data_IF_368618703092
#
_entry.id   IF_368618703092
#
_cell.length_a   1.000
_cell.length_b   1.000
_cell.length_c   1.000
_cell.angle_alpha   90.00
_cell.angle_beta   90.00
_cell.angle_gamma   90.00
#
_symmetry.space_group_name_H-M   'P 1'
#
loop_
_entity.id
_entity.type
_entity.pdbx_description
1 polymer ?
#
# COMPACT_ATOMS: atom_id res chain seq x y z
N UNK A 1 -38.07 49.91 -0.93
CA UNK A 1 -37.60 48.39 -1.06
C UNK A 1 -36.27 48.08 -1.43
N UNK A 2 -35.45 48.40 -0.29
CA UNK A 2 -34.28 48.46 -0.86
C UNK A 2 -33.36 47.27 -0.66
N UNK A 3 -32.63 46.57 -1.40
CA UNK A 3 -31.78 45.42 -1.26
C UNK A 3 -30.61 45.56 -0.67
N UNK A 4 -30.03 45.69 0.41
CA UNK A 4 -28.88 45.87 0.43
C UNK A 4 -28.02 43.68 -0.01
N UNK A 5 -26.87 44.67 -0.99
CA UNK A 5 -26.18 43.68 -1.24
C UNK A 5 -24.51 43.83 -0.24
N UNK A 6 -24.93 42.84 0.92
CA UNK A 6 -23.62 42.45 1.52
C UNK A 6 -22.57 41.53 0.65
N UNK A 7 -21.34 42.40 0.89
CA UNK A 7 -20.24 42.07 0.16
C UNK A 7 -19.59 41.02 1.14
N UNK A 8 -18.68 40.03 0.86
CA UNK A 8 -17.73 39.26 1.18
C UNK A 8 -16.65 39.24 0.42
N UNK A 9 -15.94 40.03 0.69
CA UNK A 9 -14.26 40.02 0.55
C UNK A 9 -14.12 38.74 0.86
N UNK A 10 -13.53 37.71 0.21
CA UNK A 10 -12.89 36.56 0.47
C UNK A 10 -11.12 36.60 -0.60
N UNK A 11 -10.42 37.30 0.34
CA UNK A 11 -8.82 36.78 -0.98
C UNK A 11 -8.12 35.61 -0.06
N UNK A 12 -8.47 34.77 -1.04
CA UNK A 12 -8.08 33.62 -0.20
C UNK A 12 -6.63 33.13 -0.92
N UNK A 13 -5.45 33.39 -0.07
CA UNK A 13 -3.81 33.30 -0.67
C UNK A 13 -4.15 32.14 -1.09
N UNK A 14 -4.12 31.29 -2.91
CA UNK A 14 -3.23 30.01 -3.09
C UNK A 14 -2.32 29.39 -3.11
N UNK A 15 -1.95 28.94 -1.37
CA UNK A 15 -0.58 28.39 -0.84
C UNK A 15 -0.46 27.60 -2.34
N UNK A 16 0.27 27.40 -2.80
CA UNK A 16 1.73 26.72 -3.59
C UNK A 16 1.51 25.89 -4.42
N UNK A 17 0.82 25.33 -5.29
CA UNK A 17 0.69 23.89 -5.65
C UNK A 17 2.40 23.40 -6.77
N UNK A 18 3.30 23.50 -5.38
CA UNK A 18 4.95 22.89 -6.15
C UNK A 18 5.03 21.86 -6.71
N UNK A 19 5.18 21.50 -8.09
CA UNK A 19 4.44 20.40 -9.33
C UNK A 19 5.68 19.42 -8.82
N UNK A 20 5.59 18.24 -9.29
CA UNK A 20 6.81 17.39 -9.27
C UNK A 20 6.99 17.05 -10.99
N UNK A 21 7.63 17.99 -11.20
CA UNK A 21 8.51 17.99 -12.47
C UNK A 21 9.34 16.74 -13.02
N UNK A 22 10.25 16.04 -12.07
CA UNK A 22 11.00 15.27 -12.05
C UNK A 22 10.32 13.83 -11.13
N UNK A 23 9.58 13.94 -10.72
CA UNK A 23 9.23 11.73 -10.41
C UNK A 23 10.32 11.25 -11.51
N UNK A 24 11.32 10.68 -11.16
CA UNK A 24 11.93 9.42 -11.42
C UNK A 24 11.22 8.54 -10.91
N UNK A 25 10.28 7.93 -11.20
CA UNK A 25 9.17 6.93 -10.70
C UNK A 25 10.32 5.69 -10.79
N UNK A 26 10.80 5.09 -9.72
CA UNK A 26 11.33 3.57 -9.19
C UNK A 26 10.25 2.83 -9.07
N UNK A 27 9.67 2.14 -9.97
CA UNK A 27 8.69 1.25 -10.40
C UNK A 27 9.20 -0.33 -9.85
N UNK A 28 10.44 -0.67 -9.61
CA UNK A 28 10.90 -2.24 -9.53
C UNK A 28 11.49 -2.46 -8.54
N UNK A 29 11.65 -3.57 -8.30
CA UNK A 29 12.51 -4.52 -7.01
C UNK A 29 14.02 -4.52 -7.70
N UNK A 30 14.43 -4.17 -8.84
CA UNK A 30 15.18 -4.73 -9.70
C UNK A 30 16.46 -3.77 -9.51
N UNK A 31 15.58 -2.02 -9.56
CA UNK A 31 16.15 -0.55 -9.79
C UNK A 31 17.49 -0.61 -8.88
N UNK A 32 18.08 0.40 -9.15
CA UNK A 32 19.39 0.83 -8.56
C UNK A 32 19.33 1.21 -6.99
N UNK A 33 17.72 1.70 -6.29
CA UNK A 33 17.92 1.64 -4.92
C UNK A 33 17.85 0.57 -4.08
N UNK A 34 19.12 1.06 -2.81
CA UNK A 34 19.38 -0.44 -2.30
C UNK A 34 17.98 -0.18 -1.12
N UNK A 35 17.62 0.65 -1.04
CA UNK A 35 16.57 0.98 -0.03
C UNK A 35 15.29 1.96 -1.08
N UNK A 36 14.30 1.49 -0.37
CA UNK A 36 12.73 2.49 -0.54
C UNK A 36 12.21 2.31 0.58
N UNK A 37 11.82 3.51 1.00
CA UNK A 37 10.51 3.27 1.87
C UNK A 37 9.26 4.33 1.49
N UNK A 38 7.89 3.83 1.17
CA UNK A 38 6.84 4.93 0.82
C UNK A 38 5.57 4.70 2.19
N UNK A 39 5.66 5.92 2.88
CA UNK A 39 4.21 6.08 4.08
C UNK A 39 3.18 6.66 3.54
N UNK A 40 2.35 6.41 3.40
CA UNK A 40 1.01 7.27 3.21
C UNK A 40 0.16 6.98 4.17
N UNK A 41 -0.50 7.95 4.81
CA UNK A 41 -1.78 8.06 5.79
C UNK A 41 -2.73 8.84 4.53
N UNK A 42 -4.19 8.36 5.26
CA UNK A 42 -5.42 8.92 4.63
C UNK A 42 -6.27 8.53 5.49
N UNK A 43 -6.59 10.27 5.74
CA UNK A 43 -7.87 10.26 6.33
C UNK A 43 -9.07 10.80 5.81
N UNK A 44 -10.18 10.06 5.58
CA UNK A 44 -11.71 10.73 5.10
C UNK A 44 -12.73 10.56 6.29
N UNK A 45 -13.58 11.91 6.41
CA UNK A 45 -14.68 11.94 7.43
C UNK A 45 -15.54 12.76 6.81
N UNK A 46 -16.92 11.71 6.80
CA UNK A 46 -18.11 12.10 6.02
C UNK A 46 -18.81 12.42 7.20
N UNK A 47 -19.51 13.60 6.74
CA UNK A 47 -21.12 14.03 7.91
C UNK A 47 -22.11 13.82 6.83
N UNK A 48 -23.66 13.43 7.63
CA UNK A 48 -25.23 13.79 6.53
C UNK A 48 -25.56 12.73 7.32
N UNK A 49 -26.49 12.00 6.06
CA UNK A 49 -27.66 10.61 6.49
C UNK A 49 -26.37 9.77 7.55
N UNK A 50 -24.97 9.27 6.58
CA UNK A 50 -24.32 8.50 7.19
C UNK A 50 -22.92 9.38 7.82
N UNK A 51 -22.38 8.81 9.22
CA UNK A 51 -21.49 9.19 9.74
C UNK A 51 -20.24 8.06 9.65
N UNK A 52 -19.46 8.22 8.82
CA UNK A 52 -17.87 7.53 8.26
C UNK A 52 -17.08 8.41 8.80
N UNK A 53 -15.80 7.24 9.54
CA UNK A 53 -14.43 8.23 9.98
C UNK A 53 -13.76 6.66 9.07
N UNK A 54 -12.82 6.70 8.22
CA UNK A 54 -11.83 6.01 7.22
C UNK A 54 -10.11 6.85 7.75
N UNK A 55 -9.58 5.66 7.84
CA UNK A 55 -8.23 6.28 8.36
C UNK A 55 -7.62 5.12 7.51
N UNK A 56 -6.74 5.19 6.77
CA UNK A 56 -5.84 4.25 6.38
C UNK A 56 -3.83 4.43 6.00
N UNK A 57 -3.68 3.63 6.66
CA UNK A 57 -2.09 4.00 6.95
C UNK A 57 -1.29 2.81 5.54
N UNK A 58 -0.30 3.06 5.23
CA UNK A 58 0.30 2.15 4.02
C UNK A 58 1.78 2.97 4.44
N UNK A 59 2.58 1.54 4.22
CA UNK A 59 3.88 1.75 5.24
C UNK A 59 4.84 0.37 3.78
N UNK A 60 4.90 0.68 3.04
CA UNK A 60 6.12 -0.24 2.07
C UNK A 60 7.59 -0.17 2.49
N UNK A 61 8.35 -0.83 1.97
CA UNK A 61 10.18 -0.97 2.44
C UNK A 61 10.38 -2.33 1.72
N UNK A 62 11.22 -2.00 0.92
CA UNK A 62 11.82 -2.37 -0.09
C UNK A 62 13.22 -2.54 0.08
N UNK A 63 13.67 -3.55 0.79
CA UNK A 63 15.60 -3.24 1.17
C UNK A 63 16.06 -4.64 -0.20
N UNK A 64 17.35 -3.93 -0.83
CA UNK A 64 18.18 -4.54 -1.98
C UNK A 64 19.55 -4.62 -1.48
N UNK A 65 19.49 -5.29 -0.31
CA UNK A 65 21.39 -5.25 0.28
C UNK A 65 22.44 -5.74 -0.91
N UNK A 66 21.71 -6.74 -2.07
CA UNK A 66 22.59 -6.79 -3.32
C UNK A 66 21.82 -7.23 -4.30
N UNK A 67 22.11 -7.40 -5.33
CA UNK A 67 20.94 -7.28 -6.38
C UNK A 67 20.93 -8.78 -6.55
N UNK A 68 21.16 -9.83 -6.05
CA UNK A 68 20.56 -11.22 -5.51
C UNK A 68 19.40 -11.65 -4.45
N UNK A 69 19.06 -10.80 -3.84
CA UNK A 69 18.21 -10.59 -3.10
C UNK A 69 17.70 -9.49 -2.20
N UNK A 70 16.63 -9.50 -2.75
CA UNK A 70 15.57 -8.05 -2.50
C UNK A 70 14.47 -8.26 -1.75
N UNK A 71 14.72 -7.95 -0.58
CA UNK A 71 13.03 -7.57 0.34
C UNK A 71 12.12 -6.93 -0.01
N UNK A 72 10.82 -7.39 -0.02
CA UNK A 72 10.07 -6.05 0.19
C UNK A 72 8.62 -6.55 0.83
N UNK A 73 8.60 -5.47 2.08
CA UNK A 73 7.52 -5.79 3.39
C UNK A 73 6.92 -4.32 3.25
N UNK A 74 5.44 -4.69 2.78
CA UNK A 74 3.95 -3.85 2.54
C UNK A 74 3.30 -3.92 3.67
N UNK A 75 2.89 -3.01 4.77
CA UNK A 75 1.89 -3.01 5.40
C UNK A 75 0.76 -1.98 5.16
N UNK A 76 -0.21 -2.34 5.51
CA UNK A 76 -1.29 -1.43 5.47
C UNK A 76 -2.29 -1.35 6.69
N UNK A 77 -2.98 -0.34 6.83
CA UNK A 77 -4.03 -0.85 7.95
C UNK A 77 -4.68 0.15 7.88
N UNK A 78 -6.10 -0.53 7.90
CA UNK A 78 -7.64 0.10 8.10
C UNK A 78 -8.20 0.31 9.30
N UNK A 79 -8.53 1.57 9.90
CA UNK A 79 -9.49 1.67 11.29
C UNK A 79 -10.77 2.64 10.54
N UNK A 80 -11.72 2.29 10.75
CA UNK A 80 -13.36 2.73 9.85
C UNK A 80 -13.94 2.58 11.17
N UNK A 81 -15.03 3.77 11.13
CA UNK A 81 -16.17 3.76 12.17
C UNK A 81 -17.35 4.47 12.03
N UNK A 82 -18.64 4.11 12.03
CA UNK A 82 -19.74 4.89 11.63
C UNK A 82 -20.59 4.81 12.87
N UNK A 83 -20.77 6.45 13.05
CA UNK A 83 -21.48 6.96 14.25
C UNK A 83 -21.05 6.74 15.56
N UNK A 84 -19.59 6.83 15.27
CA UNK A 84 -18.43 6.51 16.31
C UNK A 84 -18.23 4.94 17.17
N UNK A 85 -19.38 4.09 16.42
CA UNK A 85 -18.83 2.81 16.33
C UNK A 85 -18.10 2.36 15.45
N UNK A 86 -16.83 1.47 15.94
CA UNK A 86 -15.58 1.07 15.63
C UNK A 86 -16.40 -0.08 14.65
N UNK A 87 -15.85 -0.13 12.97
CA UNK A 87 -16.75 -1.22 12.31
C UNK A 87 -15.62 -2.09 12.07
N UNK A 88 -14.48 -1.52 11.65
CA UNK A 88 -13.08 -1.94 11.08
C UNK A 88 -11.86 -1.85 11.48
N UNK A 89 -10.91 -2.56 12.20
CA UNK A 89 -9.56 -2.14 12.78
C UNK A 89 -8.63 -3.41 12.40
N UNK A 90 -8.43 -3.28 10.71
CA UNK A 90 -7.52 -4.30 10.04
C UNK A 90 -6.17 -4.00 10.21
N UNK A 91 -4.90 -4.82 9.71
CA UNK A 91 -3.76 -4.61 9.71
C UNK A 91 -3.43 -5.94 9.06
N UNK A 92 -2.85 -5.67 7.52
CA UNK A 92 -2.18 -6.27 6.93
C UNK A 92 -1.12 -6.06 6.24
N UNK A 93 0.28 -7.36 6.69
CA UNK A 93 1.22 -7.17 6.29
C UNK A 93 1.61 -8.42 5.30
N UNK A 94 2.11 -8.16 4.35
CA UNK A 94 2.66 -8.51 3.06
C UNK A 94 4.36 -8.63 2.88
N UNK A 95 4.85 -10.04 3.21
CA UNK A 95 6.55 -9.59 3.02
C UNK A 95 7.25 -10.50 1.95
N UNK A 96 7.79 -10.09 0.81
CA UNK A 96 8.32 -10.62 0.22
C UNK A 96 10.20 -10.66 0.47
N UNK A 97 10.01 -12.22 -0.32
CA UNK A 97 11.74 -12.61 -0.77
C UNK A 97 12.24 -12.85 -1.61
N UNK A 98 12.97 -11.65 -2.80
CA UNK A 98 13.05 -12.68 -3.92
C UNK A 98 14.65 -12.57 -4.21
N UNK A 99 14.80 -13.97 -4.59
CA UNK A 99 16.32 -14.18 -5.06
C UNK A 99 16.62 -14.03 -6.67
N UNK A 100 17.66 -13.36 -6.62
CA UNK A 100 18.12 -13.02 -8.16
C UNK A 100 16.93 -12.62 -9.04
N UNK A 101 16.02 -11.14 -8.65
CA UNK A 101 15.39 -10.38 -9.51
C UNK A 101 16.03 -9.99 -10.61
N UNK A 102 17.03 -9.87 -10.82
CA UNK A 102 17.61 -9.24 -12.35
C UNK A 102 17.61 -10.67 -13.49
N UNK A 103 16.94 -11.66 -12.89
CA UNK A 103 17.73 -13.19 -13.86
C UNK A 103 15.80 -12.60 -14.79
N UNK A 104 15.78 -13.35 -15.99
CA UNK A 104 14.34 -13.30 -16.60
C UNK A 104 13.29 -14.30 -16.08
N UNK A 105 13.63 -15.18 -15.72
CA UNK A 105 12.98 -16.28 -14.34
C UNK A 105 13.46 -15.97 -12.74
N UNK A 106 12.71 -15.65 -11.40
CA UNK A 106 13.57 -15.64 -10.51
C UNK A 106 12.62 -16.34 -9.35
N UNK A 107 12.76 -17.34 -8.38
CA UNK A 107 11.63 -17.65 -7.11
C UNK A 107 11.89 -16.42 -6.35
N UNK A 108 10.70 -16.76 -5.56
CA UNK A 108 10.17 -15.58 -4.56
C UNK A 108 9.63 -16.60 -3.64
N UNK A 109 9.91 -16.06 -2.27
CA UNK A 109 9.46 -16.33 -1.54
C UNK A 109 7.99 -15.47 -0.75
N UNK A 110 6.87 -15.47 -0.01
CA UNK A 110 5.92 -14.69 0.58
C UNK A 110 5.29 -15.18 1.51
N UNK A 111 5.40 -14.12 2.57
CA UNK A 111 5.08 -14.51 3.64
C UNK A 111 3.55 -13.10 4.21
N UNK A 112 2.25 -13.74 5.09
CA UNK A 112 1.38 -12.93 5.06
C UNK A 112 1.47 -12.74 6.57
N UNK A 113 1.04 -11.52 6.97
CA UNK A 113 0.43 -11.25 8.55
C UNK A 113 -0.24 -10.68 8.13
N UNK A 114 -1.72 -10.94 9.35
CA UNK A 114 -2.94 -10.29 9.21
C UNK A 114 -4.00 -10.21 10.45
N UNK A 115 -4.37 -9.18 10.83
CA UNK A 115 -5.55 -9.02 11.88
C UNK A 115 -6.80 -8.55 10.82
N UNK A 116 -7.95 -9.32 11.26
CA UNK A 116 -9.22 -8.96 10.75
C UNK A 116 -10.60 -8.98 12.19
N UNK A 117 -10.92 -7.42 12.19
CA UNK A 117 -11.64 -7.29 13.75
C UNK A 117 -12.94 -7.95 13.11
N UNK A 118 -13.76 -7.95 11.86
CA UNK A 118 -15.43 -8.49 12.38
C UNK A 118 -15.41 -10.00 12.06
N UNK A 119 -14.26 -10.69 11.48
CA UNK A 119 -14.01 -12.22 12.10
C UNK A 119 -13.61 -12.77 12.94
N UNK A 120 -13.08 -11.24 13.93
CA UNK A 120 -12.47 -11.88 14.73
C UNK A 120 -11.41 -12.74 15.00
N UNK A 121 -10.34 -12.40 14.22
CA UNK A 121 -8.97 -12.96 13.99
C UNK A 121 -8.28 -11.95 14.63
N UNK A 122 -7.48 -12.52 15.70
CA UNK A 122 -6.58 -11.76 16.54
C UNK A 122 -5.56 -11.97 15.61
N UNK A 123 -4.87 -12.79 15.10
CA UNK A 123 -3.51 -13.36 14.17
C UNK A 123 -3.98 -14.21 13.10
N UNK A 124 -3.57 -13.99 11.82
CA UNK A 124 -3.35 -14.55 11.29
C UNK A 124 -2.36 -14.83 10.16
N UNK A 125 -1.53 -15.76 10.24
CA UNK A 125 -0.06 -16.05 9.21
C UNK A 125 -0.12 -17.26 7.91
N UNK A 126 0.16 -16.86 6.91
CA UNK A 126 0.44 -18.19 6.14
C UNK A 126 1.81 -17.73 5.28
N UNK A 127 2.43 -18.68 4.49
CA UNK A 127 3.44 -18.40 3.72
C UNK A 127 3.51 -19.26 2.69
N UNK A 128 3.98 -18.63 1.52
CA UNK A 128 3.78 -19.10 0.16
C UNK A 128 5.60 -19.19 -0.96
N UNK A 129 5.56 -19.89 -1.78
CA UNK A 129 6.74 -19.46 -2.32
C UNK A 129 5.76 -19.98 -4.26
N UNK A 130 7.14 -19.30 -4.69
CA UNK A 130 6.49 -18.99 -6.11
C UNK A 130 7.89 -18.84 -7.20
N UNK A 131 7.55 -18.37 -8.34
CA UNK A 131 8.79 -17.80 -9.39
C UNK A 131 7.73 -16.66 -10.34
N UNK A 132 8.02 -15.54 -9.98
CA UNK A 132 8.33 -15.18 -10.92
C UNK A 132 8.86 -14.90 -12.74
N UNK A 133 8.30 -14.50 -13.88
CA UNK A 133 8.79 -14.92 -14.99
C UNK A 133 8.98 -13.20 -15.54
N UNK A 134 9.92 -12.58 -16.13
CA UNK A 134 9.72 -11.48 -17.18
C UNK A 134 9.32 -11.47 -18.36
N UNK A 135 8.20 -11.30 -18.71
CA UNK A 135 7.65 -11.65 -20.54
C UNK A 135 8.18 -10.68 -20.94
N UNK A 136 7.96 -9.25 -20.72
CA UNK A 136 8.74 -8.12 -21.78
C UNK A 136 9.02 -7.27 -20.96
N UNK A 137 10.30 -6.90 -21.48
CA UNK A 137 11.21 -5.67 -20.31
C UNK A 137 11.59 -4.76 -21.92
N UNK A 138 10.97 -3.89 -22.09
CA UNK A 138 11.27 -2.68 -23.34
C UNK A 138 11.70 -1.63 -22.71
N UNK A 139 12.16 -0.11 -22.93
CA UNK A 139 12.49 0.84 -22.19
C UNK A 139 11.13 1.43 -21.50
N UNK A 140 9.92 1.37 -22.29
CA UNK A 140 8.60 2.05 -22.01
C UNK A 140 7.56 0.95 -21.24
N UNK A 141 8.18 -0.17 -21.61
CA UNK A 141 6.96 -1.50 -21.19
C UNK A 141 7.77 -2.49 -20.44
N UNK A 142 7.08 -2.68 -19.02
CA UNK A 142 7.38 -3.58 -18.49
C UNK A 142 6.67 -4.68 -17.84
N UNK A 143 6.45 -6.04 -18.66
CA UNK A 143 5.69 -7.12 -18.33
C UNK A 143 6.06 -8.37 -17.53
N UNK A 144 5.51 -8.51 -16.26
CA UNK A 144 5.86 -9.70 -15.24
C UNK A 144 4.73 -10.14 -15.03
N UNK A 145 4.83 -11.43 -15.11
CA UNK A 145 4.22 -12.54 -14.41
C UNK A 145 4.57 -13.39 -13.36
N UNK A 146 4.10 -13.48 -12.10
CA UNK A 146 4.15 -14.45 -11.36
C UNK A 146 2.94 -15.35 -10.50
N UNK A 147 4.04 -16.67 -10.49
CA UNK A 147 2.80 -17.77 -10.36
C UNK A 147 3.31 -18.20 -8.55
N UNK A 148 2.69 -18.62 -7.73
CA UNK A 148 3.11 -19.14 -6.66
C UNK A 148 1.85 -19.75 -6.00
N UNK A 149 2.53 -20.46 -4.60
CA UNK A 149 1.46 -21.49 -4.12
C UNK A 149 1.33 -21.01 -2.74
N UNK A 150 0.58 -20.82 -2.04
CA UNK A 150 0.14 -20.29 -0.60
C UNK A 150 -0.09 -21.23 0.23
N UNK A 151 0.44 -22.06 1.46
CA UNK A 151 -0.21 -22.60 2.03
C UNK A 151 -0.99 -21.70 3.75
N UNK A 152 -1.49 -22.12 3.91
CA UNK A 152 -2.63 -21.34 4.83
C UNK A 152 -3.23 -22.27 6.02
N UNK A 153 -2.51 -22.05 7.02
CA UNK A 153 -3.37 -22.56 8.25
C UNK A 153 -3.44 -21.35 9.25
N UNK A 154 -5.65 -21.23 9.73
CA UNK A 154 -5.70 -20.34 10.08
C UNK A 154 -6.43 -21.33 10.97
N UNK A 155 -6.57 -21.51 12.61
CA UNK A 155 -7.10 -21.55 13.44
C UNK A 155 -8.72 -20.49 13.78
N UNK A 156 -9.99 -20.58 13.66
CA UNK A 156 -10.96 -19.96 13.95
C UNK A 156 -10.71 -20.60 15.33
N UNK A 157 -11.63 -19.48 16.64
CA UNK A 157 -11.94 -19.38 18.08
C UNK A 157 -13.21 -19.83 17.92
#
# INVERSE_FOLDING_TARGET
MTLKKTGLTTGGLWLGLLMPWCALAQLNESDTARIQARVSLTGTMQQGNVEVVVLRGKADVVLAPTRALVVKSQNSSLYQSFYSVQADNDVFSRNYLYINPSRRVYPFAIGYVSTNFRRKIKLRYFGGAGATVHLLTTRKNNVKTSLGVVYETTRFA
#
